data_IF_117423750328
#
_entry.id   IF_117423750328
#
_cell.length_a   1.000
_cell.length_b   1.000
_cell.length_c   1.000
_cell.angle_alpha   90.00
_cell.angle_beta   90.00
_cell.angle_gamma   90.00
#
_symmetry.space_group_name_H-M   'P 1'
#
loop_
_entity.id
_entity.type
_entity.pdbx_description
1 polymer ?
#
# COMPACT_ATOMS: atom_id res chain seq x y z
N UNK A 1 3.42 17.93 -9.77
CA UNK A 1 4.32 16.86 -10.34
C UNK A 1 3.38 15.85 -10.51
N UNK A 2 2.74 15.19 -11.69
CA UNK A 2 1.59 14.10 -11.99
C UNK A 2 2.59 12.47 -11.56
N UNK A 3 2.54 12.33 -10.42
CA UNK A 3 3.37 11.19 -10.28
C UNK A 3 2.69 9.47 -10.69
N UNK A 4 1.46 10.07 -11.42
CA UNK A 4 1.00 8.67 -12.23
C UNK A 4 1.28 8.43 -13.83
N UNK A 5 2.38 9.95 -14.19
CA UNK A 5 3.06 9.40 -15.65
C UNK A 5 3.80 8.68 -15.64
N UNK A 6 4.82 8.98 -14.38
CA UNK A 6 5.93 8.08 -13.79
C UNK A 6 5.99 6.87 -13.97
N UNK A 7 4.84 6.48 -13.16
CA UNK A 7 4.62 5.19 -13.08
C UNK A 7 4.17 4.03 -14.09
N UNK A 8 3.55 4.86 -15.18
CA UNK A 8 3.19 4.26 -16.58
C UNK A 8 4.71 4.55 -17.93
N UNK A 9 5.13 5.08 -17.46
CA UNK A 9 6.16 5.57 -18.44
C UNK A 9 7.43 4.34 -18.28
N UNK A 10 7.84 3.60 -17.14
CA UNK A 10 8.59 2.62 -17.05
C UNK A 10 7.56 1.47 -17.09
N UNK A 11 7.92 1.07 -18.92
CA UNK A 11 7.78 -0.14 -19.24
C UNK A 11 9.32 -0.62 -18.59
N UNK A 12 9.50 -1.35 -17.64
CA UNK A 12 10.61 -1.90 -16.82
C UNK A 12 11.48 -2.59 -17.88
N UNK A 13 12.88 -2.63 -17.46
CA UNK A 13 13.38 -3.53 -17.53
C UNK A 13 13.25 -4.36 -16.55
N UNK A 14 12.92 -5.32 -16.08
CA UNK A 14 12.48 -6.24 -14.76
C UNK A 14 13.45 -6.04 -13.64
N UNK A 15 15.07 -5.90 -14.21
CA UNK A 15 15.92 -5.92 -13.88
C UNK A 15 16.84 -5.06 -12.52
N UNK A 16 16.39 -4.07 -13.44
CA UNK A 16 17.04 -2.84 -12.79
C UNK A 16 16.10 -2.42 -11.26
N UNK A 17 17.00 -2.89 -10.04
CA UNK A 17 17.19 -2.86 -8.56
C UNK A 17 16.38 -1.26 -8.42
N UNK A 18 17.26 -0.39 -8.76
CA UNK A 18 17.29 1.49 -9.13
C UNK A 18 15.76 1.77 -9.37
N UNK A 19 15.63 1.15 -10.68
CA UNK A 19 13.75 1.37 -10.95
C UNK A 19 13.48 0.96 -10.43
N UNK A 20 12.97 -0.02 -9.84
CA UNK A 20 12.06 -0.89 -8.63
C UNK A 20 12.14 0.50 -7.71
N UNK A 21 13.29 0.12 -7.01
CA UNK A 21 13.56 1.31 -5.40
C UNK A 21 12.91 2.63 -5.69
N UNK A 22 12.47 2.88 -6.94
CA UNK A 22 12.32 4.18 -7.39
C UNK A 22 10.64 3.90 -7.96
N UNK A 23 10.26 3.04 -8.46
CA UNK A 23 8.89 2.92 -8.48
C UNK A 23 8.08 2.61 -6.88
N UNK A 24 8.51 1.47 -6.13
CA UNK A 24 8.17 1.08 -4.88
C UNK A 24 7.95 2.84 -4.21
N UNK A 25 8.70 3.91 -4.40
CA UNK A 25 8.61 5.18 -3.31
C UNK A 25 7.40 5.55 -3.92
N UNK A 26 7.19 5.69 -5.25
CA UNK A 26 5.98 6.51 -6.19
C UNK A 26 4.58 5.60 -6.19
N UNK A 27 4.53 4.71 -5.48
CA UNK A 27 3.36 3.80 -4.91
C UNK A 27 3.19 3.96 -3.11
N UNK A 28 4.62 4.75 -2.58
CA UNK A 28 4.32 5.13 -1.44
C UNK A 28 3.51 6.46 -1.16
N UNK A 29 3.74 6.91 -2.03
CA UNK A 29 3.55 8.56 -2.21
C UNK A 29 2.42 8.46 -2.82
N UNK A 30 1.17 7.43 -3.57
CA UNK A 30 0.08 7.21 -4.31
C UNK A 30 -0.42 6.50 -3.19
N UNK A 31 0.11 6.26 -1.80
CA UNK A 31 -0.89 5.14 -0.65
C UNK A 31 -1.24 3.83 -1.15
N UNK A 32 -0.41 3.47 -2.44
CA UNK A 32 -0.44 2.28 -3.08
C UNK A 32 0.57 0.73 -2.30
N UNK A 33 -0.25 0.46 -1.12
CA UNK A 33 0.84 -0.43 0.13
C UNK A 33 1.41 -1.70 -0.85
N UNK A 34 0.55 -2.58 -1.24
CA UNK A 34 0.83 -3.81 -1.54
C UNK A 34 1.80 -3.41 -3.35
N UNK A 35 1.76 -2.58 -3.88
CA UNK A 35 2.49 -2.58 -5.32
C UNK A 35 3.47 -1.56 -4.68
N UNK A 36 3.79 -0.84 -3.88
CA UNK A 36 5.28 -0.55 -2.71
C UNK A 36 5.95 -1.68 -2.67
N UNK A 37 4.95 -2.66 -2.08
CA UNK A 37 5.64 -3.59 -1.08
C UNK A 37 6.33 -4.95 -2.07
N UNK A 38 5.58 -4.92 -3.15
CA UNK A 38 6.07 -5.87 -4.89
C UNK A 38 7.05 -5.70 -5.38
N UNK A 39 7.43 -3.94 -5.42
CA UNK A 39 8.19 -3.79 -5.95
C UNK A 39 9.65 -3.13 -5.02
N UNK A 40 9.23 -3.29 -3.68
CA UNK A 40 10.46 -3.54 -2.73
C UNK A 40 10.83 -4.60 -2.46
N UNK A 41 9.98 -6.18 -2.76
CA UNK A 41 10.78 -7.07 -2.43
C UNK A 41 11.35 -7.70 -3.76
N UNK A 42 11.06 -7.20 -4.95
CA UNK A 42 11.45 -7.60 -6.25
C UNK A 42 12.75 -6.75 -6.18
N UNK A 43 12.86 -5.55 -5.59
CA UNK A 43 14.78 -5.27 -5.39
C UNK A 43 15.48 -5.18 -4.47
N UNK A 44 15.09 -6.05 -3.05
CA UNK A 44 15.66 -6.30 -2.43
C UNK A 44 15.97 -7.87 -2.84
N UNK A 45 15.42 -8.38 -3.75
CA UNK A 45 15.52 -10.00 -4.72
C UNK A 45 16.99 -9.48 -5.22
N UNK A 46 16.90 -8.39 -6.09
CA UNK A 46 18.31 -8.28 -6.85
C UNK A 46 19.72 -7.67 -6.19
N UNK A 47 19.28 -7.18 -5.00
CA UNK A 47 20.13 -6.60 -4.25
C UNK A 47 20.01 -6.84 -2.72
N UNK A 48 20.48 -7.88 -2.21
CA UNK A 48 20.23 -8.20 -0.54
C UNK A 48 21.17 -7.16 0.09
N UNK A 49 21.73 -6.46 -0.50
CA UNK A 49 22.57 -5.72 0.52
C UNK A 49 22.52 -4.50 0.76
N UNK A 50 21.52 -3.94 -0.67
CA UNK A 50 21.29 -2.67 -0.35
C UNK A 50 20.23 -2.22 0.18
N UNK A 51 21.10 -1.27 1.74
CA UNK A 51 19.98 -0.59 2.57
C UNK A 51 18.72 0.00 1.89
N UNK A 52 18.98 0.92 0.88
CA UNK A 52 17.60 1.59 0.02
C UNK A 52 16.50 0.67 -0.30
N UNK A 53 16.80 -0.48 -0.42
CA UNK A 53 15.80 -1.76 -0.66
C UNK A 53 15.48 -1.98 0.76
N UNK A 54 15.92 -2.43 1.95
CA UNK A 54 15.34 -2.83 3.15
C UNK A 54 14.63 -1.64 3.56
N UNK A 55 14.70 -0.02 3.18
CA UNK A 55 13.95 0.64 3.56
C UNK A 55 13.26 0.94 2.89
N UNK A 56 12.38 0.59 1.50
CA UNK A 56 11.46 0.85 1.12
C UNK A 56 10.77 -0.11 1.46
N UNK A 57 10.83 -1.39 1.28
CA UNK A 57 10.12 -2.25 2.50
C UNK A 57 9.48 -2.21 3.63
N UNK A 58 10.88 -1.81 4.58
CA UNK A 58 10.15 -1.23 5.54
C UNK A 58 8.78 0.28 5.67
N UNK A 59 9.11 0.78 5.02
CA UNK A 59 8.28 1.79 4.37
C UNK A 59 6.92 1.08 3.81
N UNK A 60 7.25 0.37 2.84
CA UNK A 60 5.65 -0.24 2.34
C UNK A 60 5.15 -1.01 3.50
N UNK A 61 5.88 -1.69 4.34
CA UNK A 61 5.00 -2.79 5.22
C UNK A 61 4.48 -1.98 6.61
N UNK A 62 4.80 -0.74 6.89
CA UNK A 62 4.29 0.81 7.87
C UNK A 62 2.90 1.11 7.43
N UNK A 63 3.10 1.21 5.62
CA UNK A 63 2.06 2.01 5.09
C UNK A 63 1.23 0.39 4.98
N UNK A 64 1.20 -0.10 4.64
CA UNK A 64 -0.07 -1.81 5.15
C UNK A 64 -0.31 -1.82 6.15
N UNK A 65 0.37 -1.71 7.18
CA UNK A 65 0.22 -1.75 8.44
C UNK A 65 -1.05 -0.60 8.91
N UNK A 66 -0.92 0.42 8.21
CA UNK A 66 -1.63 1.91 8.95
C UNK A 66 -3.11 1.61 8.09
N UNK A 67 -3.20 0.83 6.65
CA UNK A 67 -4.19 0.55 5.95
C UNK A 67 -4.69 -0.55 6.74
N UNK A 68 -4.38 -1.42 7.56
CA UNK A 68 -5.26 -2.98 8.04
C UNK A 68 -5.69 -1.98 9.78
N UNK A 69 -4.70 -1.05 10.14
CA UNK A 69 -5.27 -0.06 11.02
C UNK A 69 -6.85 0.49 10.98
N UNK A 70 -7.03 1.02 9.74
CA UNK A 70 -7.85 2.06 9.44
C UNK A 70 -9.14 1.17 9.16
N UNK A 71 -8.75 -0.18 8.28
CA UNK A 71 -9.95 -0.65 7.82
C UNK A 71 -10.83 -1.42 9.35
N UNK A 72 -9.94 -2.05 10.83
CA UNK A 72 -10.19 -2.47 11.71
C UNK A 72 -11.31 -0.81 12.56
N UNK A 73 -10.69 0.15 12.15
CA UNK A 73 -11.46 1.24 12.63
C UNK A 73 -12.83 1.60 12.27
N UNK A 74 -12.58 1.31 10.74
CA UNK A 74 -13.72 1.64 9.96
C UNK A 74 -14.78 0.30 10.62
N UNK A 75 -14.64 -0.85 10.22
CA UNK A 75 -15.33 -1.73 10.60
C UNK A 75 -16.13 -1.66 12.11
N UNK A 76 -15.20 -1.38 12.89
CA UNK A 76 -15.82 -0.91 14.68
C UNK A 76 -16.87 0.10 14.45
N UNK A 77 -16.92 1.41 14.07
CA UNK A 77 -17.86 2.12 13.52
C UNK A 77 -19.03 2.00 12.99
N UNK A 78 -18.67 1.12 11.98
CA UNK A 78 -19.85 0.39 11.28
C UNK A 78 -20.64 -0.69 11.92
N UNK A 79 -19.73 -0.81 13.04
CA UNK A 79 -20.22 -1.96 13.87
C UNK A 79 -21.10 -1.63 14.74
N UNK A 80 -20.80 -0.03 15.33
CA UNK A 80 -21.53 0.70 16.43
C UNK A 80 -23.04 0.87 15.70
N UNK A 81 -22.55 1.60 14.71
CA UNK A 81 -23.87 2.34 14.12
C UNK A 81 -24.83 1.18 14.14
N UNK A 82 -24.37 -0.09 13.59
CA UNK A 82 -25.45 -1.21 13.20
C UNK A 82 -26.11 -1.29 14.87
N UNK A 83 -25.45 -1.35 15.39
CA UNK A 83 -25.93 -1.53 17.35
C UNK A 83 -26.86 -0.26 17.62
N UNK A 84 -26.88 0.65 17.14
CA UNK A 84 -27.90 1.82 17.52
C UNK A 84 -28.87 2.01 16.54
N UNK A 85 -28.82 1.61 15.18
CA UNK A 85 -29.77 0.99 14.48
C UNK A 85 -29.70 0.56 13.37
N UNK A 86 -30.28 -1.12 13.57
CA UNK A 86 -30.42 -2.38 13.18
C UNK A 86 -30.73 -2.35 11.90
N UNK A 87 -32.07 -1.87 11.92
CA UNK A 87 -32.91 -1.48 10.29
C UNK A 87 -32.16 -0.96 9.40
N UNK A 88 -31.00 -0.02 9.57
CA UNK A 88 -30.39 0.70 8.58
C UNK A 88 -29.43 -0.27 7.59
N UNK A 89 -29.97 -0.54 6.54
CA UNK A 89 -29.67 -1.17 5.79
C UNK A 89 -27.66 -0.83 4.87
N UNK A 90 -28.06 0.80 4.52
CA UNK A 90 -26.68 1.20 4.89
C UNK A 90 -25.30 0.55 5.30
N UNK A 91 -25.92 0.70 6.52
CA UNK A 91 -25.00 0.57 7.74
C UNK A 91 -24.35 -0.63 8.03
N UNK A 92 -25.79 -1.92 8.09
CA UNK A 92 -25.17 -3.19 7.37
C UNK A 92 -24.78 -3.52 6.01
N UNK A 93 -24.81 -3.01 5.41
CA UNK A 93 -23.89 -3.09 3.87
C UNK A 93 -22.38 -2.44 4.15
N UNK A 94 -22.12 -1.31 4.93
CA UNK A 94 -20.71 -0.93 4.64
C UNK A 94 -20.47 -1.69 5.68
N UNK A 95 -21.05 -3.29 6.72
CA UNK A 95 -20.25 -3.72 7.92
C UNK A 95 -19.88 -4.82 7.08
N UNK A 96 -20.66 -5.45 6.73
CA UNK A 96 -20.67 -6.89 5.77
C UNK A 96 -19.35 -6.48 4.91
#
# INVERSE_FOLDING_TARGET
MDFRNEVKAIDLDPTDATLLSNRSLCWIRLDQAEHALDDAKACRALRPGWPKACYREGAALRLLQACFRRFDEAANSFYEGVQLDPENKELVNAFR
#
